data_IF_230413750247
#
_entry.id   IF_230413750247
#
_cell.length_a   1.000
_cell.length_b   1.000
_cell.length_c   1.000
_cell.angle_alpha   90.00
_cell.angle_beta   90.00
_cell.angle_gamma   90.00
#
_symmetry.space_group_name_H-M   'P 1'
#
loop_
_entity.id
_entity.type
_entity.pdbx_description
1 polymer ?
#
# COMPACT_ATOMS: atom_id res chain seq x y z
N UNK A 1 -0.71 10.20 -5.72
CA UNK A 1 0.83 9.99 -5.96
C UNK A 1 0.97 10.38 -4.36
N UNK A 2 1.22 9.80 -3.15
CA UNK A 2 1.72 9.89 -1.90
C UNK A 2 2.92 11.31 -1.84
N UNK A 3 2.59 11.69 -0.90
CA UNK A 3 3.94 12.71 -0.44
C UNK A 3 5.11 12.04 -0.31
N UNK A 4 6.04 12.70 -0.83
CA UNK A 4 7.34 12.39 -0.52
C UNK A 4 8.07 12.49 0.57
N UNK A 5 9.37 12.77 0.87
CA UNK A 5 10.06 12.75 2.63
C UNK A 5 10.61 14.25 2.28
N UNK A 6 10.48 15.16 1.12
CA UNK A 6 10.81 16.19 1.30
C UNK A 6 9.85 16.99 1.37
N UNK A 7 8.52 16.61 1.18
CA UNK A 7 7.36 17.50 1.08
C UNK A 7 6.89 17.56 2.49
N UNK A 8 6.98 16.23 3.00
CA UNK A 8 6.35 15.98 4.15
C UNK A 8 7.72 16.83 4.96
N UNK A 9 8.90 16.87 4.69
CA UNK A 9 9.76 17.92 5.50
C UNK A 9 9.34 19.05 5.71
N UNK A 10 8.96 19.62 4.19
CA UNK A 10 8.69 21.43 4.52
C UNK A 10 7.25 21.18 5.09
N UNK A 11 6.31 20.27 4.80
CA UNK A 11 5.15 20.80 5.72
C UNK A 11 5.63 21.06 7.14
N UNK A 12 6.13 19.53 7.53
CA UNK A 12 6.72 18.99 9.15
C UNK A 12 7.10 21.07 9.77
N UNK A 13 7.93 21.44 9.11
CA UNK A 13 8.72 22.67 9.59
C UNK A 13 8.11 23.47 8.69
N UNK A 14 7.17 24.28 8.24
CA UNK A 14 6.14 24.89 7.88
C UNK A 14 5.02 25.12 9.10
N UNK A 15 4.52 23.58 9.91
CA UNK A 15 3.58 23.45 11.08
C UNK A 15 4.63 24.07 12.23
N UNK A 16 5.78 23.43 12.25
CA UNK A 16 6.53 23.76 13.86
C UNK A 16 6.96 24.95 13.84
N UNK A 17 6.95 25.67 12.74
CA UNK A 17 7.26 27.23 12.74
C UNK A 17 5.95 28.07 13.08
N UNK A 18 4.73 27.68 12.75
CA UNK A 18 4.05 28.33 13.10
C UNK A 18 3.00 28.06 14.69
N UNK A 19 3.08 26.61 14.86
CA UNK A 19 3.00 26.45 16.30
C UNK A 19 3.84 24.86 16.37
N UNK A 20 5.03 25.72 17.57
CA UNK A 20 5.97 24.52 17.85
C UNK A 20 6.07 23.15 18.76
N UNK A 21 4.35 23.24 19.02
CA UNK A 21 3.80 22.56 19.78
C UNK A 21 2.54 21.50 18.81
N UNK A 22 2.12 21.45 17.98
CA UNK A 22 1.93 20.99 17.07
C UNK A 22 2.24 19.47 16.58
N UNK A 23 1.65 18.19 16.82
CA UNK A 23 2.36 17.35 16.40
C UNK A 23 2.10 16.82 14.73
N UNK A 24 3.18 16.58 14.37
CA UNK A 24 2.92 16.15 12.76
C UNK A 24 2.53 14.55 12.60
N UNK A 25 1.34 13.97 12.37
CA UNK A 25 1.47 12.59 12.60
C UNK A 25 1.39 12.40 10.68
N UNK A 26 1.79 11.41 10.69
CA UNK A 26 1.62 10.83 9.25
C UNK A 26 1.55 8.95 9.21
N UNK A 27 0.11 8.70 8.42
CA UNK A 27 0.06 7.32 8.05
C UNK A 27 1.07 7.25 6.93
N UNK A 28 1.98 5.77 7.10
CA UNK A 28 3.15 5.43 6.44
C UNK A 28 3.07 4.74 5.45
N UNK A 29 1.22 4.12 5.61
CA UNK A 29 1.24 2.97 4.87
C UNK A 29 1.44 3.62 3.49
N UNK A 30 2.01 2.10 2.83
CA UNK A 30 2.82 1.91 0.76
C UNK A 30 3.82 2.78 0.98
N UNK A 31 4.47 3.57 2.06
CA UNK A 31 5.74 4.68 1.99
C UNK A 31 6.87 3.73 2.52
N UNK A 32 6.64 2.89 3.61
CA UNK A 32 7.62 1.65 4.57
C UNK A 32 8.75 1.69 3.15
N UNK A 33 9.90 1.74 3.34
CA UNK A 33 11.18 1.04 2.92
C UNK A 33 11.12 1.72 1.40
N UNK A 34 10.41 2.76 0.85
CA UNK A 34 10.56 2.98 -0.75
C UNK A 34 11.70 4.35 -0.83
N UNK A 35 11.71 4.90 0.34
CA UNK A 35 12.58 6.05 0.17
C UNK A 35 14.19 5.71 1.20
N UNK A 36 14.56 6.58 0.96
CA UNK A 36 16.47 6.11 1.54
C UNK A 36 16.38 6.73 3.46
N UNK A 37 15.11 7.42 3.45
CA UNK A 37 14.43 7.66 4.93
C UNK A 37 13.01 7.69 5.15
N UNK A 38 12.96 7.27 6.60
CA UNK A 38 11.16 7.25 6.96
C UNK A 38 11.16 8.61 7.50
N UNK A 39 9.51 9.40 7.50
CA UNK A 39 8.75 10.80 7.90
C UNK A 39 9.62 11.20 8.70
N UNK A 40 9.66 10.06 10.10
CA UNK A 40 10.65 10.86 11.24
C UNK A 40 11.71 11.48 11.05
N UNK A 41 12.26 10.79 10.27
CA UNK A 41 13.77 11.50 10.15
C UNK A 41 13.89 13.15 9.30
N UNK A 42 12.37 13.33 8.88
CA UNK A 42 11.93 14.14 8.47
C UNK A 42 10.63 15.19 8.87
N UNK A 43 10.98 15.08 10.02
CA UNK A 43 10.19 16.24 10.90
C UNK A 43 8.81 15.83 11.72
N UNK A 44 8.26 14.78 10.71
CA UNK A 44 7.31 13.46 11.88
C UNK A 44 7.56 13.64 12.90
N UNK A 45 6.19 13.70 13.69
CA UNK A 45 6.50 13.16 15.44
C UNK A 45 6.34 11.47 15.23
N UNK A 46 5.25 11.11 15.01
CA UNK A 46 4.61 10.49 15.13
C UNK A 46 4.36 9.41 13.83
N UNK A 47 4.76 8.54 13.76
CA UNK A 47 3.66 7.49 12.23
C UNK A 47 3.63 6.11 12.86
N UNK A 48 2.44 5.52 11.68
CA UNK A 48 1.60 4.40 12.18
C UNK A 48 1.81 4.07 10.66
N UNK A 49 1.13 2.70 10.84
CA UNK A 49 1.21 1.71 9.17
C UNK A 49 0.53 0.60 9.33
N UNK A 50 0.31 -0.53 8.59
CA UNK A 50 -0.40 -1.95 8.56
C UNK A 50 1.14 -2.93 8.54
N UNK A 51 1.36 -3.67 9.59
CA UNK A 51 2.28 -4.98 9.52
C UNK A 51 1.46 -5.82 8.43
N UNK A 52 0.18 -5.86 7.31
CA UNK A 52 0.15 -6.87 6.61
C UNK A 52 0.22 -5.75 5.25
N UNK A 53 1.34 -4.91 4.93
CA UNK A 53 1.81 -4.16 4.26
C UNK A 53 2.99 -4.23 4.11
N UNK A 54 3.80 -3.15 3.31
CA UNK A 54 5.42 -2.92 3.06
C UNK A 54 5.89 -4.00 4.24
N UNK A 55 5.78 -3.59 5.57
CA UNK A 55 6.82 -4.26 6.45
C UNK A 55 6.30 -5.48 7.02
N UNK A 56 5.23 -6.29 6.42
CA UNK A 56 4.90 -7.25 6.24
C UNK A 56 5.89 -8.38 5.72
N UNK A 57 6.30 -8.11 4.46
CA UNK A 57 6.81 -8.86 3.72
C UNK A 57 6.31 -10.10 3.14
N UNK A 58 4.95 -9.95 3.00
CA UNK A 58 3.85 -10.93 2.48
C UNK A 58 3.77 -12.12 3.69
N UNK A 59 4.46 -11.94 4.91
CA UNK A 59 4.24 -13.23 5.74
C UNK A 59 3.19 -13.35 6.77
N UNK A 60 3.27 -11.34 7.38
CA UNK A 60 2.73 -11.03 8.62
C UNK A 60 1.11 -11.06 8.41
N UNK A 61 0.55 -11.98 9.25
CA UNK A 61 -0.86 -11.93 8.84
C UNK A 61 -2.10 -10.91 9.72
N UNK A 62 -1.56 -10.38 10.77
CA UNK A 62 -2.19 -9.19 11.51
C UNK A 62 -1.08 -8.47 12.24
N UNK A 63 -1.90 -6.75 12.25
CA UNK A 63 -1.43 -5.74 13.42
C UNK A 63 -1.08 -4.57 12.42
N UNK A 64 -0.16 -3.73 13.62
CA UNK A 64 0.06 -2.48 13.03
C UNK A 64 0.99 -2.11 13.75
N UNK A 65 1.94 -0.61 13.67
CA UNK A 65 3.28 -0.74 14.18
C UNK A 65 2.56 1.18 14.20
N UNK A 66 3.26 1.65 15.45
CA UNK A 66 3.54 3.03 15.71
C UNK A 66 4.80 3.68 16.09
N UNK A 67 5.59 4.25 15.57
CA UNK A 67 6.49 4.86 15.57
C UNK A 67 6.88 6.25 15.84
N UNK A 68 8.02 6.51 16.60
CA UNK A 68 8.47 8.48 16.83
C UNK A 68 8.69 8.63 18.49
N UNK A 69 8.09 10.08 18.42
CA UNK A 69 8.21 10.10 20.24
C UNK A 69 7.64 9.28 20.92
N UNK A 70 8.51 9.16 22.16
CA UNK A 70 8.43 8.09 22.66
C UNK A 70 6.85 8.37 23.91
N UNK A 71 6.82 9.71 24.22
CA UNK A 71 5.35 10.04 24.99
C UNK A 71 4.34 9.90 23.81
N UNK A 72 4.38 10.08 22.67
CA UNK A 72 3.07 10.30 21.79
C UNK A 72 2.78 8.63 21.48
N UNK A 73 4.07 7.60 21.56
CA UNK A 73 4.07 5.93 20.99
C UNK A 73 3.24 5.84 22.55
N UNK A 74 3.73 5.78 23.72
CA UNK A 74 3.14 5.58 24.93
C UNK A 74 1.63 5.94 25.29
N UNK A 75 1.38 6.94 24.65
CA UNK A 75 -0.18 7.71 24.72
C UNK A 75 -0.80 6.91 23.50
N UNK A 76 -0.34 6.62 22.71
CA UNK A 76 -1.29 5.11 21.62
C UNK A 76 -1.38 4.06 22.12
N UNK A 77 0.00 3.34 22.40
CA UNK A 77 -0.23 2.24 23.09
C UNK A 77 -1.83 1.93 24.43
N UNK A 78 -1.11 3.35 25.69
CA UNK A 78 -2.64 3.42 26.39
C UNK A 78 -3.66 3.13 26.16
N UNK A 79 -3.99 3.96 24.59
CA UNK A 79 -5.34 4.02 24.38
C UNK A 79 -5.63 2.82 23.49
N UNK A 80 -4.44 1.78 22.88
CA UNK A 80 -4.50 0.82 22.41
C UNK A 80 -4.84 -0.48 23.67
N UNK A 81 -4.25 -0.53 24.67
CA UNK A 81 -4.56 -1.16 25.68
C UNK A 81 -5.20 -1.24 26.70
N UNK A 82 -5.13 -0.64 28.21
CA UNK A 82 -5.73 0.20 28.91
C UNK A 82 -5.08 1.37 29.84
N UNK A 83 -4.93 2.13 30.42
CA UNK A 83 -4.76 3.38 31.71
C UNK A 83 -3.82 2.35 32.45
N UNK A 84 -2.54 2.24 32.48
CA UNK A 84 -1.81 1.98 33.23
C UNK A 84 -0.90 0.50 33.06
N UNK A 85 -1.10 0.43 31.76
CA UNK A 85 -0.61 -1.33 30.93
C UNK A 85 0.73 -0.68 29.92
N UNK A 86 -0.05 0.32 28.82
CA UNK A 86 0.95 1.11 27.65
C UNK A 86 0.96 0.21 26.93
N UNK A 87 2.53 0.36 26.60
CA UNK A 87 3.31 -0.76 25.84
C UNK A 87 3.94 -2.18 26.49
N UNK A 88 3.65 -2.00 27.75
CA UNK A 88 4.06 -3.26 28.50
C UNK A 88 3.68 -4.66 28.33
N UNK A 89 1.97 -4.77 28.13
CA UNK A 89 1.22 -5.73 27.67
C UNK A 89 0.81 -5.38 26.30
N UNK A 90 0.73 -6.66 25.35
CA UNK A 90 -0.87 -6.62 24.27
C UNK A 90 -1.02 -8.12 23.70
N UNK A 91 -1.79 -8.22 23.12
CA UNK A 91 -1.98 -9.53 22.18
C UNK A 91 -1.32 -9.63 21.08
N UNK A 92 -0.77 -10.49 20.77
CA UNK A 92 0.51 -10.64 19.17
C UNK A 92 -0.15 -12.26 19.54
N UNK A 93 -0.70 -12.71 19.52
CA UNK A 93 -1.10 -14.18 19.00
C UNK A 93 -0.20 -14.98 18.45
N UNK A 94 1.09 -14.74 19.46
CA UNK A 94 2.62 -15.04 19.57
C UNK A 94 2.96 -14.90 17.65
N UNK A 95 2.45 -14.09 16.87
CA UNK A 95 3.24 -13.96 15.70
C UNK A 95 4.67 -12.79 15.50
N UNK A 96 5.21 -12.89 17.04
CA UNK A 96 6.46 -11.85 17.19
C UNK A 96 7.68 -12.42 15.99
N UNK A 97 7.51 -13.62 15.59
CA UNK A 97 8.96 -13.65 15.25
C UNK A 97 8.44 -13.73 13.44
N UNK A 98 7.08 -14.10 12.84
CA UNK A 98 6.71 -13.82 11.99
C UNK A 98 6.77 -12.23 11.61
N UNK A 99 6.29 -11.33 12.76
CA UNK A 99 6.72 -9.92 12.56
C UNK A 99 7.88 -9.31 11.92
N UNK A 100 9.53 -10.32 12.75
CA UNK A 100 10.42 -10.13 12.75
C UNK A 100 11.08 -10.99 11.13
N UNK A 101 10.68 -11.84 10.84
CA UNK A 101 10.51 -12.48 9.25
C UNK A 101 10.11 -11.61 8.49
N UNK A 102 9.02 -10.95 8.66
CA UNK A 102 8.52 -10.30 7.91
C UNK A 102 9.30 -8.82 7.62
N UNK A 103 9.47 -8.13 8.52
CA UNK A 103 10.40 -7.22 8.43
C UNK A 103 11.57 -6.96 7.56
N UNK A 104 12.07 -8.32 8.02
CA UNK A 104 13.73 -8.86 7.05
C UNK A 104 13.89 -8.71 6.29
N UNK A 105 12.17 -9.46 5.67
CA UNK A 105 11.72 -9.75 4.08
C UNK A 105 11.41 -8.61 3.02
N UNK A 106 10.76 -7.67 4.48
CA UNK A 106 10.36 -6.41 3.82
C UNK A 106 10.74 -5.71 2.64
N UNK A 107 12.44 -5.14 2.63
CA UNK A 107 13.10 -4.67 1.73
C UNK A 107 12.90 -5.57 0.24
N UNK A 108 13.32 -6.93 0.37
CA UNK A 108 12.98 -7.32 -0.81
C UNK A 108 11.88 -7.25 -1.43
N UNK A 109 10.45 -7.31 -0.92
CA UNK A 109 9.30 -7.53 -1.07
C UNK A 109 8.84 -6.17 -1.64
N UNK A 110 9.58 -5.00 -1.32
CA UNK A 110 8.97 -3.53 -1.52
C UNK A 110 9.60 -3.19 -2.84
N UNK A 111 10.81 -3.73 -3.06
CA UNK A 111 11.81 -3.83 -4.05
C UNK A 111 11.01 -4.31 -5.74
N UNK A 112 10.62 -5.26 -5.42
CA UNK A 112 9.87 -6.10 -6.33
C UNK A 112 8.39 -5.79 -6.41
N UNK A 113 7.67 -5.03 -5.44
CA UNK A 113 6.70 -4.01 -5.59
C UNK A 113 6.81 -2.73 -6.40
N UNK A 114 7.82 -1.86 -6.11
CA UNK A 114 8.34 -1.19 -7.33
C UNK A 114 8.84 -1.16 -8.38
N UNK A 115 9.10 -1.96 -8.78
CA UNK A 115 9.40 -2.74 -10.38
C UNK A 115 8.00 -3.10 -10.85
N UNK A 116 7.33 -4.06 -9.92
CA UNK A 116 6.04 -4.11 -10.22
C UNK A 116 5.28 -3.20 -11.33
N UNK A 117 5.60 -1.88 -10.24
CA UNK A 117 4.47 -0.83 -10.45
C UNK A 117 5.16 0.03 -11.42
N UNK A 118 6.43 -0.09 -11.89
CA UNK A 118 6.84 0.64 -13.17
C UNK A 118 6.79 -0.09 -14.20
N UNK A 119 6.69 -1.39 -14.60
CA UNK A 119 6.05 -2.10 -15.20
C UNK A 119 5.32 -2.35 -15.74
N UNK A 120 3.96 -2.13 -14.50
CA UNK A 120 2.49 -1.57 -14.91
C UNK A 120 2.47 -0.76 -15.38
N UNK A 121 2.69 0.94 -15.44
CA UNK A 121 3.33 2.04 -15.43
C UNK A 121 3.44 1.89 -16.72
N UNK A 122 4.66 1.05 -17.66
CA UNK A 122 5.04 1.04 -19.17
C UNK A 122 4.32 0.72 -19.89
N UNK A 123 3.81 -0.63 -19.15
CA UNK A 123 2.26 -1.64 -20.17
C UNK A 123 1.62 -0.42 -20.30
N UNK A 124 0.38 -0.15 -19.47
CA UNK A 124 -0.59 0.14 -19.36
C UNK A 124 -0.41 2.07 -20.61
N UNK A 125 0.88 2.35 -19.94
CA UNK A 125 1.27 3.35 -21.38
C UNK A 125 1.42 3.35 -22.28
N UNK A 126 1.96 1.90 -22.69
CA UNK A 126 2.10 1.82 -24.45
C UNK A 126 0.91 1.10 -24.86
N UNK A 127 -0.21 0.92 -23.81
CA UNK A 127 -1.50 0.30 -24.26
C UNK A 127 -2.52 2.08 -24.76
N UNK A 128 -1.58 3.01 -24.60
CA UNK A 128 -2.45 4.19 -24.24
C UNK A 128 -3.04 4.65 -23.40
N UNK A 129 -2.82 4.42 -21.81
CA UNK A 129 -4.12 4.87 -20.93
C UNK A 129 -2.43 6.10 -20.44
N UNK A 130 -3.08 7.34 -19.60
CA UNK A 130 -2.79 7.54 -18.40
C UNK A 130 -2.32 6.93 -17.36
N UNK A 131 -1.05 7.14 -17.14
CA UNK A 131 -0.78 6.56 -16.20
C UNK A 131 0.07 7.63 -14.78
N UNK A 132 0.17 7.43 -13.31
CA UNK A 132 0.73 8.28 -12.19
C UNK A 132 1.43 7.39 -11.11
N UNK A 133 2.30 7.06 -11.04
CA UNK A 133 3.58 8.32 -11.81
C UNK A 133 3.74 7.75 -12.99
N UNK A 134 4.53 8.79 -14.00
CA UNK A 134 5.13 7.90 -15.30
C UNK A 134 6.01 6.69 -15.12
N UNK A 135 6.69 5.78 -15.74
CA UNK A 135 7.90 5.09 -15.97
C UNK A 135 9.00 5.75 -15.83
N UNK A 136 9.38 4.93 -14.78
CA UNK A 136 11.11 5.49 -13.99
C UNK A 136 10.84 6.55 -13.33
N UNK A 137 9.76 7.16 -13.04
CA UNK A 137 9.64 8.34 -12.05
C UNK A 137 9.94 7.91 -10.83
N UNK A 138 10.37 9.05 -9.95
CA UNK A 138 10.84 9.10 -8.38
C UNK A 138 9.05 8.32 -7.93
N UNK A 139 9.05 7.34 -7.04
CA UNK A 139 8.70 6.66 -6.24
C UNK A 139 8.29 7.22 -4.68
N UNK A 140 7.15 7.43 -4.08
CA UNK A 140 7.34 7.33 -2.82
C UNK A 140 6.39 6.57 -1.82
N UNK A 141 5.20 5.38 -3.02
CA UNK A 141 5.24 4.59 -2.48
C UNK A 141 4.71 3.52 -3.69
N UNK A 142 4.39 2.44 -3.46
CA UNK A 142 4.68 1.03 -4.58
C UNK A 142 2.99 1.48 -4.72
N UNK A 143 2.50 1.88 -5.34
CA UNK A 143 1.19 2.40 -6.15
C UNK A 143 1.28 2.63 -7.65
N UNK A 144 0.76 2.11 -8.27
CA UNK A 144 0.31 2.48 -9.83
C UNK A 144 -1.14 2.72 -10.13
N UNK A 145 -1.45 4.12 -10.51
CA UNK A 145 -2.50 4.83 -10.36
C UNK A 145 -2.65 4.64 -12.52
N UNK A 146 -3.61 3.97 -12.63
CA UNK A 146 -3.99 3.82 -14.22
C UNK A 146 -5.40 4.50 -13.92
N UNK A 147 -5.62 5.51 -15.80
CA UNK A 147 -6.71 5.88 -15.72
C UNK A 147 -7.45 5.34 -16.88
N UNK A 148 -8.30 4.49 -17.02
CA UNK A 148 -8.78 3.51 -17.68
C UNK A 148 -10.29 4.40 -18.44
N UNK A 149 -10.73 5.41 -17.90
CA UNK A 149 -11.82 5.91 -18.94
C UNK A 149 -13.17 5.04 -18.72
N UNK A 150 -13.09 4.04 -18.43
CA UNK A 150 -14.22 3.15 -18.75
C UNK A 150 -14.70 1.91 -17.59
N UNK A 151 -16.07 2.14 -17.19
CA UNK A 151 -16.32 1.18 -15.75
C UNK A 151 -16.29 -0.54 -16.12
N UNK A 152 -16.38 -0.46 -17.81
CA UNK A 152 -16.25 -1.75 -18.67
C UNK A 152 -14.58 -2.49 -18.61
N UNK A 153 -13.70 -1.84 -18.60
CA UNK A 153 -12.38 -1.63 -18.73
C UNK A 153 -11.54 -2.16 -17.14
N UNK A 154 -12.34 -1.08 -16.33
CA UNK A 154 -12.03 -1.68 -14.94
C UNK A 154 -12.26 -3.12 -14.37
N UNK A 155 -13.52 -3.32 -14.66
CA UNK A 155 -14.01 -4.47 -14.34
C UNK A 155 -13.40 -5.80 -14.90
N UNK A 156 -13.23 -5.35 -16.60
CA UNK A 156 -12.39 -6.50 -17.30
C UNK A 156 -10.47 -6.67 -16.50
N UNK A 157 -10.10 -5.30 -16.09
CA UNK A 157 -8.82 -5.08 -15.84
C UNK A 157 -8.58 -5.89 -14.57
N UNK A 158 -9.32 -5.99 -13.10
CA UNK A 158 -9.57 -6.36 -12.20
C UNK A 158 -9.95 -7.78 -11.92
N UNK A 159 -10.37 -8.37 -13.02
CA UNK A 159 -11.35 -10.14 -13.45
C UNK A 159 -9.79 -10.56 -13.81
N UNK A 160 -9.22 -10.01 -14.81
CA UNK A 160 -8.10 -10.42 -15.11
C UNK A 160 -6.73 -10.28 -14.31
N UNK A 161 -6.67 -9.36 -13.41
CA UNK A 161 -5.61 -9.43 -11.85
C UNK A 161 -6.28 -10.73 -11.44
N UNK A 162 -7.34 -10.95 -11.04
CA UNK A 162 -7.85 -11.60 -9.99
C UNK A 162 -7.79 -13.24 -10.97
N UNK A 163 -7.85 -13.14 -11.92
CA UNK A 163 -7.36 -14.71 -12.74
C UNK A 163 -6.19 -15.27 -11.83
N UNK A 164 -5.38 -14.26 -12.53
CA UNK A 164 -3.33 -14.63 -12.04
C UNK A 164 -3.02 -14.76 -10.47
N UNK A 165 -4.27 -14.48 -9.68
CA UNK A 165 -3.60 -14.48 -8.47
C UNK A 165 -3.75 -15.93 -8.02
N UNK A 166 -2.78 -16.17 -6.75
CA UNK A 166 -2.17 -17.61 -6.67
C UNK A 166 -3.20 -17.77 -5.79
N UNK A 167 -4.05 -17.60 -4.91
CA UNK A 167 -5.39 -18.21 -4.54
C UNK A 167 -6.51 -17.41 -5.06
N UNK A 168 -8.05 -18.23 -5.20
CA UNK A 168 -8.98 -17.14 -5.47
C UNK A 168 -9.24 -17.20 -6.93
N UNK A 169 -8.54 -17.51 -7.69
CA UNK A 169 -8.19 -16.78 -8.98
C UNK A 169 -9.79 -16.77 -9.88
N UNK A 170 -10.24 -18.18 -9.57
CA UNK A 170 -11.21 -18.43 -10.51
C UNK A 170 -12.51 -17.51 -9.39
N UNK A 171 -12.30 -16.91 -8.45
CA UNK A 171 -13.64 -16.25 -8.70
C UNK A 171 -14.01 -15.07 -9.55
N UNK A 172 -15.35 -14.11 -9.16
CA UNK A 172 -15.47 -13.42 -9.88
C UNK A 172 -15.58 -11.81 -9.02
N UNK A 173 -15.14 -11.02 -9.21
CA UNK A 173 -14.87 -9.81 -9.07
C UNK A 173 -16.06 -9.25 -9.00
N UNK A 174 -16.43 -8.94 -7.89
CA UNK A 174 -17.96 -7.37 -7.56
C UNK A 174 -17.63 -6.85 -7.17
N UNK A 175 -18.82 -5.52 -7.47
CA UNK A 175 -18.55 -4.00 -6.90
C UNK A 175 -18.76 -4.06 -5.65
N UNK A 176 -18.27 -3.88 -4.66
CA UNK A 176 -19.09 -4.02 -3.44
C UNK A 176 -19.19 -2.63 -2.49
N UNK A 177 -19.73 -2.59 -1.82
CA UNK A 177 -19.51 -0.95 -0.94
C UNK A 177 -19.14 -1.44 0.07
N UNK A 178 -18.09 -0.12 0.18
CA UNK A 178 -16.98 -0.52 1.68
C UNK A 178 -17.32 0.70 2.44
N UNK A 179 -17.11 0.65 4.02
CA UNK A 179 -17.30 1.74 4.76
C UNK A 179 -16.08 3.14 4.36
N UNK A 180 -16.76 3.95 4.05
CA UNK A 180 -15.33 5.78 3.93
C UNK A 180 -15.88 5.69 2.59
N UNK A 181 -16.41 5.25 1.80
CA UNK A 181 -16.62 5.53 -0.12
C UNK A 181 -17.71 5.53 -0.02
N UNK A 182 -18.38 6.32 -0.81
CA UNK A 182 -19.69 6.83 -1.64
C UNK A 182 -19.88 5.92 -2.78
N UNK A 183 -18.80 5.44 -3.25
CA UNK A 183 -19.09 4.87 -4.75
C UNK A 183 -18.82 3.28 -4.30
N UNK A 184 -19.18 2.00 -5.03
CA UNK A 184 -18.71 0.91 -4.80
C UNK A 184 -17.51 0.79 -5.39
N UNK A 185 -16.44 -0.29 -5.14
CA UNK A 185 -15.22 -0.62 -4.95
C UNK A 185 -15.38 -1.92 -5.85
N UNK A 186 -14.38 -2.14 -6.59
CA UNK A 186 -13.77 -3.83 -7.34
C UNK A 186 -12.82 -3.21 -6.26
N UNK A 187 -12.29 -4.94 -5.71
CA UNK A 187 -10.95 -5.07 -5.19
C UNK A 187 -10.89 -6.52 -6.26
N UNK A 188 -9.41 -6.41 -6.60
CA UNK A 188 -8.76 -7.31 -7.06
C UNK A 188 -7.68 -7.88 -6.82
N UNK A 189 -7.40 -9.40 -6.80
CA UNK A 189 -6.02 -9.92 -5.93
C UNK A 189 -6.50 -10.88 -5.19
N UNK A 190 -6.02 -12.69 -5.28
CA UNK A 190 -6.15 -13.22 -4.42
C UNK A 190 -4.99 -13.16 -3.58
N UNK A 191 -4.61 -12.62 -2.34
CA UNK A 191 -3.63 -12.84 -1.34
C UNK A 191 -3.77 -14.20 -0.58
N UNK A 192 -2.60 -14.34 -0.26
CA UNK A 192 -2.46 -15.14 1.12
C UNK A 192 -2.72 -14.67 2.12
N UNK A 193 -2.30 -13.00 2.66
CA UNK A 193 -2.58 -12.35 3.93
C UNK A 193 -4.06 -11.93 3.49
N UNK A 194 -4.84 -11.64 3.91
CA UNK A 194 -6.62 -10.98 3.33
C UNK A 194 -5.77 -9.21 3.86
N UNK A 195 -6.13 -8.32 2.85
CA UNK A 195 -6.03 -7.31 2.42
C UNK A 195 -4.29 -6.57 2.16
N UNK A 196 -3.55 -7.93 1.99
CA UNK A 196 -2.36 -7.53 2.18
C UNK A 196 -2.01 -6.52 0.07
N UNK A 197 -1.35 -5.68 1.00
CA UNK A 197 -0.87 -5.03 -0.44
C UNK A 197 0.43 -5.16 -1.17
N UNK A 198 1.15 -5.81 -0.10
CA UNK A 198 2.56 -6.50 -0.75
C UNK A 198 2.69 -7.58 -1.82
N UNK A 199 1.30 -8.09 -1.67
CA UNK A 199 1.12 -9.04 -3.02
C UNK A 199 0.47 -8.34 -3.79
N UNK A 200 0.75 -8.70 -5.28
CA UNK A 200 0.15 -8.24 -6.19
C UNK A 200 -1.46 -8.22 -6.68
N UNK A 201 -2.02 -6.94 -6.58
CA UNK A 201 -3.63 -6.63 -6.36
C UNK A 201 -3.93 -5.58 -6.85
N UNK A 202 -5.13 -5.00 -6.85
CA UNK A 202 -5.92 -3.63 -7.25
C UNK A 202 -6.72 -3.70 -7.13
N UNK A 203 -7.44 -1.76 -6.47
CA UNK A 203 -8.39 -1.43 -5.93
C UNK A 203 -8.94 -0.21 -6.86
N UNK A 204 -10.04 -0.57 -7.39
CA UNK A 204 -10.90 0.17 -8.36
C UNK A 204 -12.29 0.77 -8.27
N UNK A 205 -12.04 2.36 -7.52
CA UNK A 205 -13.99 2.81 -7.18
C UNK A 205 -14.31 2.78 -8.75
N UNK A 206 -15.45 2.86 -8.48
CA UNK A 206 -16.62 2.51 -9.74
C UNK A 206 -16.99 3.90 -9.76
N UNK A 207 -16.10 5.31 -9.83
CA UNK A 207 -16.42 6.43 -10.13
C UNK A 207 -15.67 7.04 -11.67
N UNK A 208 -16.23 7.80 -12.45
CA UNK A 208 -15.23 8.67 -12.81
C UNK A 208 -14.07 9.50 -12.35
N UNK A 209 -13.45 9.59 -13.05
CA UNK A 209 -12.52 9.04 -14.29
C UNK A 209 -12.32 7.49 -14.71
N UNK A 210 -12.37 6.45 -13.76
CA UNK A 210 -12.38 4.93 -13.77
C UNK A 210 -10.70 4.68 -13.07
N UNK A 211 -10.49 5.02 -12.66
CA UNK A 211 -8.92 5.37 -12.07
C UNK A 211 -8.99 3.64 -11.27
N UNK A 212 -7.88 2.75 -12.11
CA UNK A 212 -7.60 1.44 -11.04
C UNK A 212 -6.12 1.99 -10.15
N UNK A 213 -6.09 1.30 -9.01
CA UNK A 213 -4.67 1.63 -8.10
C UNK A 213 -4.23 0.33 -8.15
N UNK A 214 -3.23 0.00 -8.97
CA UNK A 214 -2.24 -1.47 -8.63
C UNK A 214 -1.36 -1.11 -7.53
N UNK A 215 -0.80 -2.70 -7.28
CA UNK A 215 -0.21 -2.23 -5.85
C UNK A 215 0.92 -3.93 -5.84
N UNK A 216 1.82 -3.36 -4.80
CA UNK A 216 2.63 -4.54 -4.81
C UNK A 216 3.05 -5.88 -5.69
N UNK A 217 3.10 -6.98 -5.50
CA UNK A 217 3.81 -7.97 -5.78
C UNK A 217 4.84 -8.46 -5.62
N UNK A 218 5.15 -9.69 -4.89
CA UNK A 218 6.06 -10.14 -3.77
C UNK A 218 7.54 -10.76 -5.08
N UNK A 219 7.09 -10.95 -6.63
CA UNK A 219 8.08 -11.11 -7.32
C UNK A 219 7.16 -10.55 -8.82
N UNK A 220 8.72 -10.11 -9.77
CA UNK A 220 8.42 -9.41 -10.83
C UNK A 220 7.62 -10.66 -11.41
N UNK A 221 8.02 -12.08 -11.73
CA UNK A 221 7.41 -13.37 -12.75
C UNK A 221 6.27 -13.16 -12.36
N UNK A 222 5.18 -12.84 -11.64
CA UNK A 222 4.01 -13.13 -11.03
C UNK A 222 3.56 -11.51 -11.57
N UNK A 223 3.83 -10.94 -11.73
CA UNK A 223 3.24 -9.44 -12.27
C UNK A 223 3.94 -9.29 -13.94
N UNK A 224 4.52 -10.12 -14.29
CA UNK A 224 4.94 -10.49 -15.94
C UNK A 224 3.71 -11.08 -16.49
N UNK A 225 3.49 -12.33 -15.66
CA UNK A 225 2.14 -13.11 -15.92
C UNK A 225 0.86 -12.66 -15.78
N UNK A 226 0.63 -12.28 -14.94
CA UNK A 226 -0.71 -11.21 -14.70
C UNK A 226 -0.76 -10.30 -16.20
N UNK A 227 0.22 -9.42 -16.40
CA UNK A 227 0.46 -8.39 -17.43
C UNK A 227 0.43 -9.13 -18.48
N UNK A 228 0.65 -9.99 -19.25
CA UNK A 228 0.40 -10.42 -20.44
C UNK A 228 -0.81 -11.39 -20.30
N UNK A 229 -0.89 -11.99 -19.65
CA UNK A 229 -2.45 -12.36 -19.64
C UNK A 229 -3.59 -10.86 -20.11
N UNK A 230 -3.06 -9.82 -19.38
CA UNK A 230 -4.35 -9.17 -18.92
C UNK A 230 -4.18 -8.65 -20.85
N UNK A 231 -3.21 -8.22 -21.65
CA UNK A 231 -2.96 -7.72 -22.37
C UNK A 231 -3.32 -8.44 -24.16
N UNK A 232 -3.25 -10.02 -23.77
CA UNK A 232 -3.93 -10.79 -24.37
C UNK A 232 -5.45 -10.77 -24.46
N UNK A 233 -6.07 -10.57 -23.36
CA UNK A 233 -7.13 -10.53 -23.25
C UNK A 233 -7.93 -9.01 -23.43
N UNK A 234 -7.27 -7.79 -23.55
CA UNK A 234 -7.63 -6.23 -24.24
C UNK A 234 -7.23 -6.33 -25.73
N UNK A 235 -6.43 -7.29 -26.50
CA UNK A 235 -6.29 -7.12 -27.82
C UNK A 235 -7.59 -7.92 -28.15
#
# INVERSE_FOLDING_TARGET
>A
KSLNNNQIKQICNTIHSLNPNCVCFVDNCYGELVEDSEPISNGANIIAGSLIKNLGGTIVPTGGYVAGDSELVEKACCRLTSPGIGSEAGVNFGYGRLILQGLFLAPQTVHESLKGADMVAAVFKKLGFMVLPEPKSYRSDIIQAVKLNSPYLIKKVCQSFQNSSPVDSFLNVIPSPISGYESKLLMSGGTFIEGSTSEFSADAPLRHPYNIFVQGGSHIAHIKIALIQLVFELL
#
